data_IF_232298544127
#
_entry.id   IF_232298544127
#
_cell.length_a   1.000
_cell.length_b   1.000
_cell.length_c   1.000
_cell.angle_alpha   90.00
_cell.angle_beta   90.00
_cell.angle_gamma   90.00
#
_symmetry.space_group_name_H-M   'P 1'
#
loop_
_entity.id
_entity.type
_entity.pdbx_description
1 polymer ?
#
# COMPACT_ATOMS: atom_id res chain seq x y z
N UNK A 1 2.79 -16.90 1.11
CA UNK A 1 4.15 -17.84 1.20
C UNK A 1 4.81 -18.25 2.74
N UNK A 2 4.40 -17.39 3.58
CA UNK A 2 4.70 -17.85 4.91
C UNK A 2 4.17 -18.81 5.64
N UNK A 3 2.41 -19.02 5.14
CA UNK A 3 1.89 -19.68 5.44
C UNK A 3 2.24 -21.56 5.08
N UNK A 4 2.83 -21.18 3.84
CA UNK A 4 3.67 -22.27 2.87
C UNK A 4 4.76 -22.97 3.55
N UNK A 5 5.81 -22.17 3.77
CA UNK A 5 7.03 -22.07 4.17
C UNK A 5 7.24 -23.04 5.95
N UNK A 6 5.89 -22.40 6.44
CA UNK A 6 5.49 -23.16 7.71
C UNK A 6 5.14 -24.86 7.92
N UNK A 7 4.15 -24.93 6.59
CA UNK A 7 4.32 -26.37 6.45
C UNK A 7 4.10 -26.61 4.72
N UNK A 8 5.28 -27.01 4.14
CA UNK A 8 5.70 -27.08 2.77
C UNK A 8 4.76 -28.39 2.13
N UNK A 9 4.82 -29.37 3.20
CA UNK A 9 3.59 -30.68 3.14
C UNK A 9 2.59 -30.73 2.21
N UNK A 10 1.94 -30.02 3.23
CA UNK A 10 0.70 -29.27 2.91
C UNK A 10 0.32 -29.02 1.46
N UNK A 11 1.28 -28.81 0.86
CA UNK A 11 1.03 -27.95 -0.45
C UNK A 11 0.71 -26.62 -0.88
N UNK A 12 1.09 -25.68 -1.75
CA UNK A 12 0.27 -24.25 -1.92
C UNK A 12 -0.98 -25.18 -2.06
N UNK A 13 -1.25 -25.62 -2.63
CA UNK A 13 -3.38 -25.56 -2.69
C UNK A 13 -3.98 -25.42 -1.87
N UNK A 14 -3.41 -26.47 -0.98
CA UNK A 14 -4.11 -25.88 0.41
C UNK A 14 -4.36 -24.94 0.92
N UNK A 15 -3.51 -23.84 0.74
CA UNK A 15 -3.63 -22.31 1.10
C UNK A 15 -4.10 -21.68 0.91
N UNK A 16 -4.32 -22.15 -0.84
CA UNK A 16 -5.15 -20.91 -1.93
C UNK A 16 -6.49 -21.02 -1.60
N UNK A 17 -7.10 -22.26 -1.32
CA UNK A 17 -8.34 -22.57 -0.95
C UNK A 17 -8.74 -21.68 0.12
N UNK A 18 -7.92 -21.02 0.96
CA UNK A 18 -8.40 -20.44 2.27
C UNK A 18 -8.74 -19.18 1.67
N UNK A 19 -7.79 -18.73 0.69
CA UNK A 19 -8.28 -17.04 0.10
C UNK A 19 -9.26 -16.90 -0.79
N UNK A 20 -10.53 -17.76 -1.31
CA UNK A 20 -11.09 -17.66 -2.30
C UNK A 20 -12.17 -16.95 -2.11
N UNK A 21 -12.77 -16.59 -3.01
CA UNK A 21 -13.17 -14.92 -3.63
C UNK A 21 -14.70 -15.24 -3.30
N UNK A 22 -15.14 -14.43 -2.54
CA UNK A 22 -16.74 -15.14 -2.44
C UNK A 22 -17.54 -13.52 -2.56
N UNK A 23 -18.67 -13.75 -3.23
CA UNK A 23 -19.64 -13.08 -3.93
C UNK A 23 -20.58 -12.24 -2.90
N UNK A 24 -20.58 -10.70 -2.39
CA UNK A 24 -21.34 -10.58 -1.91
C UNK A 24 -22.18 -9.80 -2.41
N UNK A 25 -23.52 -9.31 -2.46
CA UNK A 25 -24.39 -8.45 -2.83
C UNK A 25 -24.88 -7.06 -1.63
N UNK A 26 -24.35 -6.13 -2.25
CA UNK A 26 -24.65 -5.03 -0.91
C UNK A 26 -26.07 -4.40 -0.91
N UNK A 27 -26.35 -3.72 0.06
CA UNK A 27 -27.78 -3.23 -0.09
C UNK A 27 -28.29 -2.36 -1.29
N UNK A 28 -27.21 -2.24 -2.61
CA UNK A 28 -28.35 -1.08 -3.57
C UNK A 28 -28.01 -2.53 -4.84
N UNK A 29 -27.91 -3.67 -4.69
CA UNK A 29 -27.87 -4.80 -5.69
C UNK A 29 -26.66 -5.25 -6.54
N UNK A 30 -25.47 -4.09 -5.86
CA UNK A 30 -24.53 -4.63 -6.55
C UNK A 30 -23.66 -5.94 -5.95
N UNK A 31 -23.25 -6.92 -6.78
CA UNK A 31 -22.10 -7.39 -6.90
C UNK A 31 -20.58 -7.27 -6.47
N UNK A 32 -20.34 -7.68 -5.52
CA UNK A 32 -18.81 -6.80 -5.27
C UNK A 32 -18.19 -8.75 -5.05
N UNK A 33 -17.19 -8.97 -5.33
CA UNK A 33 -15.97 -10.09 -5.07
C UNK A 33 -15.66 -9.75 -3.90
N UNK A 34 -15.18 -10.31 -3.00
CA UNK A 34 -14.67 -9.97 -2.01
C UNK A 34 -13.28 -11.34 -1.16
N UNK A 35 -12.14 -11.13 -0.62
CA UNK A 35 -11.55 -12.32 -0.09
C UNK A 35 -11.60 -11.93 1.48
N UNK A 36 -12.75 -12.67 2.22
CA UNK A 36 -12.66 -12.47 3.77
C UNK A 36 -11.40 -12.55 4.79
N UNK A 37 -10.54 -13.34 4.46
CA UNK A 37 -9.32 -13.49 4.72
C UNK A 37 -8.16 -12.52 3.98
N UNK A 38 -8.21 -12.14 3.57
CA UNK A 38 -7.18 -11.64 2.93
C UNK A 38 -6.13 -10.35 3.78
N UNK A 39 -6.16 -10.30 4.83
CA UNK A 39 -5.53 -9.73 6.13
C UNK A 39 -4.78 -11.45 6.94
N UNK A 40 -5.27 -12.25 6.67
CA UNK A 40 -5.21 -12.95 7.53
C UNK A 40 -4.24 -14.03 7.61
N UNK A 41 -2.88 -14.09 7.79
CA UNK A 41 -2.37 -15.50 7.63
C UNK A 41 -2.51 -16.94 8.58
N UNK A 42 -2.40 -17.53 7.10
CA UNK A 42 -3.27 -19.13 7.88
C UNK A 42 -1.53 -19.75 8.66
N UNK A 43 -1.51 -19.54 9.63
CA UNK A 43 -0.09 -19.99 10.58
C UNK A 43 -1.05 -21.61 11.23
N UNK A 44 0.14 -22.70 11.17
CA UNK A 44 -0.35 -23.54 12.06
C UNK A 44 0.00 -23.68 13.15
N UNK A 45 0.54 -22.35 13.99
CA UNK A 45 0.55 -22.71 15.25
C UNK A 45 0.11 -21.44 15.38
N UNK A 46 -0.88 -21.43 16.54
CA UNK A 46 -1.39 -20.39 16.99
C UNK A 46 -0.68 -19.64 17.74
N UNK A 47 -1.05 -17.95 17.99
CA UNK A 47 -0.03 -16.85 18.64
C UNK A 47 0.15 -17.77 20.44
N UNK A 48 1.42 -17.95 21.06
CA UNK A 48 1.44 -18.68 22.53
C UNK A 48 1.28 -17.83 23.97
N UNK A 49 1.27 -16.15 22.82
CA UNK A 49 1.41 -15.40 24.64
C UNK A 49 0.06 -14.32 23.85
N UNK A 50 -0.17 -13.42 25.00
CA UNK A 50 -1.46 -12.23 24.59
C UNK A 50 -0.44 -11.03 23.92
N UNK A 51 0.76 -10.92 24.27
CA UNK A 51 1.65 -10.07 23.50
C UNK A 51 2.01 -9.66 21.85
N UNK A 52 1.87 -11.50 21.66
CA UNK A 52 1.87 -12.05 20.29
C UNK A 52 0.65 -12.24 19.33
N UNK A 53 -1.05 -12.24 19.90
CA UNK A 53 -2.33 -11.62 19.76
C UNK A 53 -2.24 -10.40 19.33
N UNK A 54 -1.86 -9.11 20.54
CA UNK A 54 -1.61 -8.23 20.33
C UNK A 54 -1.21 -7.46 18.69
N UNK A 55 0.22 -8.23 18.89
CA UNK A 55 1.06 -8.22 17.95
C UNK A 55 0.41 -7.99 16.74
N UNK A 56 -0.22 -9.30 16.43
CA UNK A 56 -1.14 -9.83 15.15
C UNK A 56 -1.78 -8.87 14.89
N UNK A 57 -2.94 -8.73 16.36
CA UNK A 57 -3.91 -7.71 15.67
C UNK A 57 -3.62 -6.45 15.26
N UNK A 58 -2.87 -5.60 15.87
CA UNK A 58 -1.73 -4.72 14.72
C UNK A 58 -1.21 -4.67 13.85
N UNK A 59 -0.46 -5.36 13.70
CA UNK A 59 -0.52 -5.63 12.21
C UNK A 59 -1.97 -5.82 11.01
N UNK A 60 -2.87 -6.64 11.36
CA UNK A 60 -4.08 -6.94 10.75
C UNK A 60 -4.67 -5.38 10.22
N UNK A 61 -4.91 -4.69 11.45
CA UNK A 61 -5.45 -3.38 11.55
C UNK A 61 -4.66 -2.64 10.83
N UNK A 62 -3.52 -2.50 10.39
CA UNK A 62 -2.84 -1.59 10.01
C UNK A 62 -2.73 -1.84 8.44
N UNK A 63 -2.67 -3.37 8.01
CA UNK A 63 -3.08 -4.04 6.43
C UNK A 63 -4.15 -3.00 5.92
N UNK A 64 -5.59 -3.27 6.98
CA UNK A 64 -6.33 -2.64 6.11
C UNK A 64 -6.84 -1.47 6.66
N UNK A 65 -6.08 -0.85 7.25
CA UNK A 65 -5.54 0.80 7.13
C UNK A 65 -5.05 1.54 5.83
N UNK A 66 -3.94 1.21 5.60
CA UNK A 66 -3.24 0.98 4.35
C UNK A 66 -4.18 0.83 3.23
N UNK A 67 -5.05 0.22 2.82
CA UNK A 67 -5.87 -0.07 2.06
C UNK A 67 -6.91 0.87 2.06
N UNK A 68 -7.29 0.99 3.09
CA UNK A 68 -8.96 1.36 3.04
C UNK A 68 -9.08 2.75 3.41
N UNK A 69 -7.86 3.14 4.15
CA UNK A 69 -7.77 4.86 4.04
C UNK A 69 -6.44 5.52 3.32
N UNK A 70 -5.08 4.94 3.90
CA UNK A 70 -3.84 5.39 3.39
C UNK A 70 -4.15 5.95 1.58
N UNK A 71 -4.50 4.44 0.67
CA UNK A 71 -4.70 4.45 -0.84
C UNK A 71 -5.80 5.70 -0.80
N UNK A 72 -7.15 6.27 -0.48
CA UNK A 72 -8.02 6.74 -0.40
C UNK A 72 -7.41 8.35 -0.03
N UNK A 73 -6.54 8.54 0.07
CA UNK A 73 -6.01 9.64 0.81
C UNK A 73 -5.16 10.27 -0.08
N UNK A 74 -4.22 9.35 -0.51
CA UNK A 74 -3.08 9.64 -1.47
C UNK A 74 -3.47 9.76 -2.74
N UNK A 75 -4.48 9.23 -3.48
CA UNK A 75 -5.14 9.23 -4.93
C UNK A 75 -5.49 10.83 -5.11
N UNK A 76 -6.15 11.49 -3.99
CA UNK A 76 -6.26 13.07 -4.55
C UNK A 76 -5.47 13.63 -4.39
N UNK A 77 -4.02 13.52 -3.81
CA UNK A 77 -3.47 14.50 -3.49
C UNK A 77 -2.29 14.49 -4.63
N UNK A 78 -2.35 13.24 -5.17
CA UNK A 78 -1.11 13.50 -6.27
C UNK A 78 -2.07 13.68 -7.70
N UNK A 79 -3.04 13.65 -7.66
CA UNK A 79 -4.04 14.43 -8.56
C UNK A 79 -4.88 15.91 -8.34
N UNK A 80 -3.82 16.63 -7.33
CA UNK A 80 -4.99 17.88 -7.10
C UNK A 80 -4.35 18.86 -7.39
N UNK A 81 -3.41 19.11 -8.65
CA UNK A 81 -3.64 20.36 -9.62
C UNK A 81 -3.45 19.42 -10.69
N UNK A 82 -3.85 20.31 -12.02
CA UNK A 82 -3.57 19.88 -13.42
C UNK A 82 -1.97 19.55 -13.78
N UNK A 83 -1.07 20.40 -13.36
CA UNK A 83 0.54 19.99 -13.07
C UNK A 83 0.99 18.82 -12.56
N UNK A 84 0.84 18.88 -11.29
CA UNK A 84 0.75 17.19 -10.50
C UNK A 84 -0.19 15.99 -11.00
N UNK A 85 -0.93 15.85 -11.30
CA UNK A 85 -1.54 15.13 -12.08
C UNK A 85 -0.90 14.52 -13.65
N UNK A 86 -0.22 15.60 -14.30
CA UNK A 86 0.63 15.18 -15.49
C UNK A 86 1.64 14.65 -14.93
N UNK A 87 2.89 15.09 -13.98
CA UNK A 87 3.58 14.83 -13.61
C UNK A 87 3.40 13.76 -12.79
N UNK A 88 2.72 12.85 -12.09
CA UNK A 88 1.88 11.78 -12.27
C UNK A 88 1.90 10.36 -13.11
N UNK A 89 1.31 11.49 -13.77
CA UNK A 89 1.09 9.81 -15.22
C UNK A 89 3.12 10.39 -16.26
N UNK A 90 3.31 11.63 -16.18
CA UNK A 90 4.87 11.33 -16.49
C UNK A 90 5.53 10.38 -16.03
N UNK A 91 5.60 9.96 -14.35
CA UNK A 91 6.60 9.26 -13.57
C UNK A 91 5.84 7.93 -14.07
N UNK A 92 4.27 7.28 -13.74
CA UNK A 92 4.13 6.69 -14.26
C UNK A 92 4.39 5.53 -15.40
N UNK A 93 4.63 6.61 -16.62
CA UNK A 93 4.92 6.06 -17.86
C UNK A 93 6.25 5.88 -17.64
N UNK A 94 7.49 6.97 -16.98
CA UNK A 94 8.91 6.46 -16.50
C UNK A 94 9.08 5.15 -16.01
N UNK A 95 8.31 4.85 -14.78
CA UNK A 95 8.82 3.81 -13.89
C UNK A 95 8.02 2.49 -14.72
N UNK A 96 7.00 2.47 -15.05
CA UNK A 96 6.04 1.56 -16.13
C UNK A 96 6.57 0.98 -17.36
N UNK A 97 7.83 1.78 -17.51
CA UNK A 97 8.51 1.58 -19.16
C UNK A 97 7.73 1.81 -20.27
N UNK A 98 6.44 2.52 -19.93
CA UNK A 98 6.03 2.75 -21.38
C UNK A 98 6.33 3.13 -22.99
N UNK A 99 7.44 3.60 -22.10
CA UNK A 99 7.93 3.91 -24.02
C UNK A 99 8.36 2.43 -24.49
N UNK A 100 9.11 1.59 -24.04
CA UNK A 100 9.36 0.64 -24.72
C UNK A 100 7.94 -0.48 -24.48
N UNK A 101 6.83 -0.25 -23.89
CA UNK A 101 5.72 -1.29 -24.26
C UNK A 101 4.84 -0.81 -25.29
N UNK A 102 4.91 0.53 -25.36
CA UNK A 102 3.47 1.16 -26.07
C UNK A 102 4.21 2.28 -26.86
N UNK A 103 3.43 2.32 -28.31
CA UNK A 103 3.78 3.44 -28.82
C UNK A 103 3.84 4.98 -28.97
N UNK A 104 4.56 5.54 -29.12
CA UNK A 104 4.63 7.13 -28.62
C UNK A 104 3.18 7.91 -28.70
N UNK A 105 2.37 7.56 -29.98
CA UNK A 105 1.08 8.32 -29.88
C UNK A 105 0.37 7.79 -28.55
N UNK A 106 0.38 6.28 -28.59
CA UNK A 106 -0.35 5.78 -27.46
C UNK A 106 -0.26 6.17 -26.09
N UNK A 107 0.95 6.27 -25.82
CA UNK A 107 1.71 6.84 -24.60
C UNK A 107 1.36 8.33 -24.00
N UNK A 108 1.29 9.42 -25.09
CA UNK A 108 1.19 10.53 -24.56
C UNK A 108 -0.33 11.05 -24.77
N UNK A 109 -1.33 10.26 -25.46
CA UNK A 109 -2.58 10.27 -25.09
C UNK A 109 -2.95 9.79 -24.12
N UNK A 110 -2.52 8.91 -23.35
CA UNK A 110 -2.65 8.22 -21.96
C UNK A 110 -2.60 9.02 -20.97
N UNK A 111 -1.19 9.48 -21.06
CA UNK A 111 -0.59 10.77 -20.27
C UNK A 111 -1.48 11.65 -20.23
N UNK A 112 -1.66 13.12 -21.28
CA UNK A 112 -2.32 13.53 -21.68
C UNK A 112 -3.84 13.64 -21.32
N UNK A 113 -4.79 12.43 -21.96
CA UNK A 113 -6.17 12.47 -21.18
C UNK A 113 -6.64 11.62 -19.62
N UNK A 114 -5.27 10.64 -19.64
CA UNK A 114 -5.20 9.71 -18.14
C UNK A 114 -4.88 10.77 -16.89
N UNK A 115 -4.17 12.28 -17.49
CA UNK A 115 -4.01 13.32 -15.98
C UNK A 115 -4.95 14.13 -16.27
N UNK A 116 -6.08 14.45 -16.99
CA UNK A 116 -7.18 14.98 -17.14
C UNK A 116 -8.20 14.56 -16.54
N UNK A 117 -8.19 13.14 -16.98
CA UNK A 117 -9.65 12.43 -16.17
C UNK A 117 -9.35 11.83 -14.48
N UNK A 118 -8.12 11.71 -14.41
CA UNK A 118 -7.33 11.99 -12.69
C UNK A 118 -7.63 13.14 -12.42
N UNK A 119 -7.02 14.28 -12.49
CA UNK A 119 -7.31 15.59 -11.98
C UNK A 119 -9.22 15.68 -11.75
N UNK A 120 -10.47 15.67 -12.55
CA UNK A 120 -11.70 15.49 -11.94
C UNK A 120 -11.58 14.42 -11.33
N UNK A 121 -11.11 13.08 -11.44
CA UNK A 121 -11.38 11.80 -10.56
C UNK A 121 -10.78 12.47 -9.19
N UNK A 122 -9.60 12.95 -8.72
CA UNK A 122 -8.96 13.33 -7.74
C UNK A 122 -10.52 14.15 -6.84
N UNK A 123 -10.98 15.13 -7.36
CA UNK A 123 -12.18 16.11 -7.18
C UNK A 123 -13.01 15.40 -6.53
N UNK A 124 -13.76 14.26 -7.08
CA UNK A 124 -14.30 13.71 -6.96
C UNK A 124 -14.32 13.00 -5.44
N UNK A 125 -13.10 11.93 -5.53
CA UNK A 125 -12.90 11.36 -4.55
C UNK A 125 -12.14 12.09 -3.12
N UNK A 126 -12.05 13.83 -3.20
CA UNK A 126 -12.09 14.47 -2.16
C UNK A 126 -13.19 14.28 -1.51
N UNK A 127 -14.21 14.34 -1.71
CA UNK A 127 -16.11 14.96 -1.78
C UNK A 127 -15.99 13.38 -1.17
N UNK A 128 -15.96 12.54 -1.91
CA UNK A 128 -16.62 11.01 -1.51
C UNK A 128 -15.97 10.11 0.11
N UNK A 129 -14.25 10.96 0.00
CA UNK A 129 -13.80 10.60 1.23
C UNK A 129 -13.89 11.89 2.20
N UNK A 130 -14.38 12.37 2.03
CA UNK A 130 -14.55 13.82 3.22
C UNK A 130 -13.20 14.28 3.64
N UNK A 131 -12.46 14.23 2.91
CA UNK A 131 -11.23 15.21 2.91
C UNK A 131 -11.26 16.32 3.42
N UNK A 132 -10.22 16.88 4.27
CA UNK A 132 -10.10 18.35 4.53
C UNK A 132 -9.92 18.82 3.40
N UNK A 133 -10.67 20.58 3.13
CA UNK A 133 -10.22 21.38 1.94
C UNK A 133 -8.63 21.08 1.57
N UNK A 134 -7.61 21.54 2.36
CA UNK A 134 -6.38 20.72 2.26
C UNK A 134 -6.27 19.46 1.58
N UNK A 135 -6.27 18.84 1.19
CA UNK A 135 -6.03 17.68 0.57
C UNK A 135 -4.62 17.09 1.04
N UNK A 136 -3.72 18.01 0.97
CA UNK A 136 -2.22 17.87 1.96
C UNK A 136 -1.87 17.85 3.26
N UNK A 137 -2.96 18.66 4.15
CA UNK A 137 -3.07 17.99 5.40
C UNK A 137 -3.77 16.68 5.72
N UNK A 138 -4.69 16.47 4.98
CA UNK A 138 -5.21 14.66 5.15
C UNK A 138 -4.26 13.79 5.05
N UNK A 139 -2.91 13.81 4.20
CA UNK A 139 -1.77 13.33 4.13
C UNK A 139 -0.69 13.28 5.13
N UNK A 140 -0.81 14.20 5.21
CA UNK A 140 0.24 14.39 6.58
C UNK A 140 -0.28 14.00 8.17
N UNK A 141 -1.47 14.40 8.03
CA UNK A 141 -1.93 13.41 9.31
C UNK A 141 -1.80 12.06 9.16
N UNK A 142 -2.36 11.43 8.02
CA UNK A 142 -2.30 10.01 7.95
C UNK A 142 -0.55 9.37 7.65
N UNK A 143 0.17 10.06 7.49
CA UNK A 143 1.57 10.03 7.90
C UNK A 143 2.47 10.30 9.62
N UNK A 144 1.57 11.24 9.82
CA UNK A 144 1.96 11.27 11.33
C UNK A 144 1.43 10.52 12.02
N UNK A 145 0.04 10.07 11.79
CA UNK A 145 -0.95 8.88 12.50
C UNK A 145 0.04 7.30 12.38
N UNK A 146 0.70 7.17 10.98
CA UNK A 146 1.51 5.86 11.00
C UNK A 146 3.09 6.29 11.52
N UNK A 147 3.80 7.01 11.58
CA UNK A 147 4.65 7.26 12.02
C UNK A 147 4.59 7.33 14.04
N UNK A 148 3.38 7.85 14.32
CA UNK A 148 2.68 7.86 15.77
C UNK A 148 2.58 6.14 16.21
N UNK A 149 2.42 5.39 15.37
CA UNK A 149 2.17 3.67 15.56
C UNK A 149 3.62 3.36 15.49
N UNK A 150 4.29 3.49 14.90
CA UNK A 150 5.89 2.99 14.49
C UNK A 150 6.50 3.21 15.82
N UNK A 151 6.10 4.41 16.65
CA UNK A 151 6.99 4.52 17.55
C UNK A 151 8.25 4.71 17.42
N UNK A 152 8.85 4.24 18.90
CA UNK A 152 10.63 4.64 18.63
C UNK A 152 11.25 3.51 18.06
N UNK A 153 10.24 2.58 17.86
CA UNK A 153 10.71 1.09 16.85
C UNK A 153 11.26 1.44 15.75
N UNK A 154 12.12 0.49 15.30
CA UNK A 154 12.38 0.82 13.55
C UNK A 154 12.18 0.29 12.12
N UNK A 155 10.89 0.20 12.78
CA UNK A 155 9.42 -0.30 11.96
C UNK A 155 8.24 -1.12 12.96
N UNK A 156 7.13 -0.95 12.16
CA UNK A 156 5.87 -0.97 13.01
C UNK A 156 6.11 -2.84 13.57
N UNK A 157 6.39 -4.03 12.84
CA UNK A 157 7.16 -5.16 13.44
C UNK A 157 8.44 -5.18 14.16
N UNK A 158 8.74 -3.83 14.80
CA UNK A 158 9.93 -3.88 15.74
C UNK A 158 11.46 -3.77 15.55
N UNK A 159 12.40 -5.13 14.83
CA UNK A 159 13.70 -4.74 14.93
C UNK A 159 13.62 -5.06 13.02
N UNK A 160 12.48 -5.44 12.52
CA UNK A 160 12.45 -5.94 11.55
C UNK A 160 10.70 -5.85 10.51
N UNK A 161 10.61 -5.19 9.21
CA UNK A 161 9.05 -4.96 8.89
C UNK A 161 8.59 -6.30 9.10
N UNK A 162 7.08 -5.62 9.02
CA UNK A 162 5.89 -6.78 9.17
C UNK A 162 5.24 -6.32 7.95
N UNK A 163 3.88 -7.53 7.58
CA UNK A 163 3.53 -7.09 6.22
C UNK A 163 2.69 -5.79 6.50
N UNK A 164 2.33 -5.36 8.03
CA UNK A 164 2.15 -3.34 7.98
C UNK A 164 3.19 -2.64 7.41
N UNK A 165 4.08 -2.82 7.77
CA UNK A 165 5.35 -2.07 7.17
C UNK A 165 5.52 -2.13 5.33
N UNK A 166 5.02 -3.19 5.47
CA UNK A 166 5.43 -3.45 3.42
C UNK A 166 3.71 -3.26 3.17
N UNK A 167 3.22 -3.13 3.53
CA UNK A 167 1.63 -2.75 2.74
C UNK A 167 1.72 -1.11 3.00
N UNK A 168 1.75 -0.32 3.81
CA UNK A 168 2.51 1.15 4.01
C UNK A 168 3.08 1.83 3.04
N UNK A 169 4.40 0.96 3.30
CA UNK A 169 5.73 1.13 2.38
C UNK A 169 5.29 1.05 0.73
N UNK A 170 4.55 0.09 0.76
CA UNK A 170 4.08 -0.17 -1.19
C UNK A 170 2.66 0.89 -1.66
N UNK A 171 2.51 1.41 -0.62
CA UNK A 171 1.14 2.52 -1.08
C UNK A 171 2.14 4.06 -1.14
N UNK A 172 2.36 4.09 -0.21
CA UNK A 172 3.71 5.72 -0.63
C UNK A 172 4.69 5.37 -1.12
N UNK A 173 5.67 4.19 -1.53
CA UNK A 173 6.43 3.93 -2.74
C UNK A 173 5.68 3.95 -4.09
N UNK A 174 4.98 3.42 -4.27
CA UNK A 174 3.86 4.12 -5.74
C UNK A 174 3.49 5.54 -6.35
N UNK A 175 4.08 6.53 -5.14
CA UNK A 175 4.13 8.00 -5.76
C UNK A 175 5.11 8.54 -5.62
N UNK A 176 6.27 7.53 -5.70
CA UNK A 176 8.29 8.43 -4.62
C UNK A 176 8.31 9.14 -5.45
N UNK A 177 7.91 9.25 -7.32
CA UNK A 177 8.25 10.27 -8.11
C UNK A 177 7.58 11.50 -7.55
N UNK A 178 6.75 11.85 -7.52
CA UNK A 178 5.32 12.67 -7.39
C UNK A 178 5.55 13.83 -6.06
N UNK A 179 5.47 15.31 -6.68
CA UNK A 179 5.47 16.40 -5.96
C UNK A 179 4.83 16.06 -4.48
N UNK A 180 3.98 15.55 -4.42
CA UNK A 180 2.88 14.89 -3.34
C UNK A 180 4.17 14.43 -2.20
N UNK A 181 4.80 13.31 -2.95
CA UNK A 181 5.36 12.67 -1.69
C UNK A 181 6.92 13.29 -1.14
N UNK A 182 7.33 14.31 -2.38
CA UNK A 182 8.57 15.17 -1.86
C UNK A 182 8.07 16.36 -0.44
N UNK A 183 6.92 16.64 -0.93
CA UNK A 183 6.44 17.46 0.33
C UNK A 183 5.91 16.56 1.41
N UNK A 184 5.71 15.71 1.48
CA UNK A 184 5.29 14.79 2.56
C UNK A 184 6.83 14.72 3.44
N UNK A 185 7.52 14.01 2.71
CA UNK A 185 8.94 13.83 3.23
C UNK A 185 9.43 15.00 4.09
N UNK A 186 9.24 16.26 3.61
CA UNK A 186 9.45 17.68 4.38
C UNK A 186 8.97 17.61 5.78
N UNK A 187 7.47 17.88 5.14
CA UNK A 187 6.12 18.28 6.46
C UNK A 187 6.14 17.07 7.64
N UNK A 188 6.67 15.86 7.53
CA UNK A 188 6.30 14.64 8.38
C UNK A 188 7.52 14.26 8.88
N UNK A 189 7.43 13.28 9.83
CA UNK A 189 8.88 12.44 10.46
C UNK A 189 9.05 11.27 9.53
N UNK A 190 8.06 11.09 8.90
CA UNK A 190 8.12 9.21 8.21
C UNK A 190 9.07 9.01 7.14
N UNK A 191 9.96 10.09 7.16
CA UNK A 191 11.39 9.97 5.97
C UNK A 191 11.96 8.80 6.53
N UNK A 192 13.03 8.94 7.77
CA UNK A 192 13.80 7.57 8.21
C UNK A 192 13.77 6.26 8.52
N UNK A 193 11.42 6.21 8.52
CA UNK A 193 11.21 4.70 8.61
C UNK A 193 10.65 4.39 7.28
N UNK A 194 10.70 5.17 6.07
CA UNK A 194 10.40 4.97 4.21
C UNK A 194 11.83 4.31 4.07
N UNK A 195 12.87 5.55 4.35
CA UNK A 195 14.00 5.20 3.67
C UNK A 195 14.94 3.66 4.23
N UNK A 196 14.74 3.75 5.89
CA UNK A 196 14.97 2.41 6.15
C UNK A 196 14.11 1.11 5.16
N UNK A 197 13.03 0.97 5.43
CA UNK A 197 11.92 0.41 4.45
C UNK A 197 12.66 -0.21 2.99
N UNK A 198 12.90 1.30 2.03
CA UNK A 198 13.08 1.06 1.12
C UNK A 198 14.81 0.36 1.06
N UNK A 199 15.47 0.43 1.82
CA UNK A 199 16.73 -0.43 1.78
C UNK A 199 16.54 -1.84 2.02
N UNK A 200 15.56 -2.13 3.00
CA UNK A 200 15.24 -3.57 3.11
C UNK A 200 14.87 -4.36 1.86
N UNK A 201 13.95 -3.54 1.25
CA UNK A 201 12.99 -4.11 0.12
C UNK A 201 14.47 -4.48 -1.25
N UNK A 202 14.84 -3.21 -1.29
CA UNK A 202 16.01 -3.31 -2.25
C UNK A 202 17.51 -4.34 -2.04
N UNK A 203 17.57 -4.70 -0.67
CA UNK A 203 18.62 -5.49 -0.30
C UNK A 203 18.12 -6.82 -0.34
N UNK A 204 16.36 -7.05 -0.72
CA UNK A 204 16.17 -8.55 -0.73
C UNK A 204 15.89 -9.32 0.88
N UNK A 205 15.95 -8.16 1.94
CA UNK A 205 16.55 -9.13 3.07
C UNK A 205 15.02 -10.16 3.42
N UNK A 206 13.80 -10.10 2.66
CA UNK A 206 12.92 -11.26 2.56
C UNK A 206 13.54 -12.88 2.25
N UNK A 207 14.69 -12.53 1.46
CA UNK A 207 15.08 -13.75 0.38
C UNK A 207 16.05 -14.84 1.66
N UNK A 208 16.55 -14.08 2.58
CA UNK A 208 17.12 -15.14 3.68
C UNK A 208 16.56 -16.16 4.06
N UNK A 209 15.63 -15.93 4.24
CA UNK A 209 14.29 -16.92 4.85
C UNK A 209 14.12 -18.43 3.89
N UNK A 210 13.94 -17.54 2.34
CA UNK A 210 14.08 -18.96 1.42
C UNK A 210 15.43 -19.79 1.36
N UNK A 211 16.20 -18.83 1.22
CA UNK A 211 17.82 -19.45 1.02
C UNK A 211 18.04 -20.28 2.41
N UNK A 212 17.49 -20.08 3.51
CA UNK A 212 18.09 -20.96 4.85
C UNK A 212 17.20 -22.30 4.94
N UNK A 213 16.07 -22.78 3.58
CA UNK A 213 15.13 -23.38 3.74
C UNK A 213 15.32 -24.47 2.50
N UNK A 214 16.47 -24.36 1.78
CA UNK A 214 16.63 -25.34 1.08
C UNK A 214 17.90 -26.25 1.26
#
# INVERSE_FOLDING_TARGET
MQSYLADKHAGFKKYLSLYEPIEMKDASGKVTTDVLNKYHLMLTEAPTSDQEYDDMRRELKWRAWADDTLVHVLSPNVYRTRQEALQAFNYFSEVGQWEVNFPTWERLLVVYVGATAMYFVGKRLKKRHNLKDDVRQSFRDACNEWVKEVGTSEFHGGSRPNLADLAVYGVLNSVEGCTAFKEMLQDTKIGPWYWKMKACVSNHLGSRLLNLSQ
#
